data_IF_467222460653
#
_entry.id   IF_467222460653
#
_cell.length_a   1.000
_cell.length_b   1.000
_cell.length_c   1.000
_cell.angle_alpha   90.00
_cell.angle_beta   90.00
_cell.angle_gamma   90.00
#
_symmetry.space_group_name_H-M   'P 1'
#
loop_
_entity.id
_entity.type
_entity.pdbx_description
1 polymer ?
#
# COMPACT_ATOMS: atom_id res chain seq x y z
N UNK A 1 -1.85 -21.01 -11.07
CA UNK A 1 -0.72 -20.18 -10.86
C UNK A 1 -1.05 -19.21 -11.90
N UNK A 2 -0.90 -17.77 -11.26
CA UNK A 2 -0.38 -17.03 -12.36
C UNK A 2 0.14 -17.08 -13.84
N UNK A 3 -0.18 -16.41 -14.96
CA UNK A 3 0.60 -17.04 -15.85
C UNK A 3 1.35 -15.80 -16.09
N UNK A 4 1.47 -14.69 -15.43
CA UNK A 4 1.35 -13.60 -15.91
C UNK A 4 1.63 -12.67 -14.25
N UNK A 5 3.10 -12.04 -14.53
CA UNK A 5 3.28 -11.26 -13.57
C UNK A 5 3.71 -9.80 -14.27
N UNK A 6 2.76 -9.30 -13.05
CA UNK A 6 2.94 -7.81 -13.43
C UNK A 6 3.53 -6.86 -12.46
N UNK A 7 4.66 -6.06 -12.71
CA UNK A 7 5.30 -4.88 -12.30
C UNK A 7 5.44 -3.90 -12.53
N UNK A 8 4.93 -3.22 -11.14
CA UNK A 8 4.68 -2.00 -10.71
C UNK A 8 5.37 -0.89 -10.18
N UNK A 9 6.05 -0.04 -10.66
CA UNK A 9 6.21 0.80 -9.53
C UNK A 9 5.73 2.40 -9.64
N UNK A 10 4.91 3.11 -8.96
CA UNK A 10 4.91 4.55 -9.35
C UNK A 10 5.72 5.63 -8.63
N UNK A 11 5.55 6.47 -9.62
CA UNK A 11 5.99 7.67 -9.18
C UNK A 11 5.09 8.74 -8.73
N UNK A 12 5.06 9.81 -7.60
CA UNK A 12 4.15 10.51 -6.94
C UNK A 12 4.72 11.69 -7.29
N UNK A 13 3.85 13.05 -6.72
CA UNK A 13 4.38 14.16 -5.95
C UNK A 13 5.30 14.54 -5.24
N UNK A 14 5.99 14.67 -4.94
CA UNK A 14 6.98 14.75 -3.45
C UNK A 14 7.35 16.09 -3.20
N UNK A 15 8.02 16.86 -2.33
CA UNK A 15 8.54 17.56 -1.87
C UNK A 15 9.70 17.04 -0.52
N UNK A 16 10.69 18.28 -0.86
CA UNK A 16 12.14 17.85 -0.13
C UNK A 16 11.89 17.40 1.11
N UNK A 17 11.41 18.62 2.22
CA UNK A 17 11.03 18.66 3.38
C UNK A 17 9.17 18.19 3.87
N UNK A 18 8.97 17.02 4.34
CA UNK A 18 7.61 16.44 4.80
C UNK A 18 7.41 15.83 3.52
N UNK A 19 6.30 15.44 4.02
CA UNK A 19 4.88 14.52 2.95
C UNK A 19 4.21 15.82 2.13
N UNK A 20 4.33 15.69 1.36
CA UNK A 20 2.75 16.78 0.32
C UNK A 20 1.90 15.82 0.44
N UNK A 21 0.59 16.45 0.73
CA UNK A 21 -0.69 15.93 1.28
C UNK A 21 -1.63 17.03 -0.06
N UNK A 22 -2.73 16.16 -0.79
CA UNK A 22 -2.84 14.87 -0.60
C UNK A 22 -1.28 14.60 -2.16
N UNK A 23 -1.11 13.73 -1.72
CA UNK A 23 -0.13 12.75 -2.69
C UNK A 23 -0.48 12.36 -3.65
N UNK A 24 0.30 12.38 -5.05
CA UNK A 24 -0.69 12.20 -6.56
C UNK A 24 0.17 11.55 -7.48
N UNK A 25 -0.06 10.36 -7.90
CA UNK A 25 0.67 10.01 -8.92
C UNK A 25 1.05 10.69 -10.37
N UNK A 26 1.85 10.62 -10.55
CA UNK A 26 2.68 11.11 -11.61
C UNK A 26 3.37 10.49 -12.95
N UNK A 27 3.78 9.26 -12.65
CA UNK A 27 3.79 7.99 -13.57
C UNK A 27 3.09 6.78 -12.72
N UNK A 28 3.12 6.17 -14.17
CA UNK A 28 2.76 4.96 -14.08
C UNK A 28 2.68 4.07 -15.14
N UNK A 29 3.86 3.26 -14.71
CA UNK A 29 4.80 2.17 -15.60
C UNK A 29 3.85 0.76 -15.03
N UNK A 30 4.44 0.04 -15.82
CA UNK A 30 4.02 -1.65 -15.62
C UNK A 30 4.89 -2.14 -16.74
N UNK A 31 5.08 -3.24 -15.94
CA UNK A 31 6.12 -4.13 -16.91
C UNK A 31 5.58 -5.89 -16.55
N UNK A 32 4.88 -5.94 -18.24
CA UNK A 32 4.53 -7.76 -17.97
C UNK A 32 5.57 -8.53 -18.46
N UNK A 33 5.54 -10.08 -17.04
CA UNK A 33 6.74 -10.48 -17.16
C UNK A 33 5.37 -12.12 -17.42
N UNK A 34 6.07 -12.93 -18.49
CA UNK A 34 5.41 -14.26 -18.61
C UNK A 34 6.33 -15.12 -17.29
N UNK A 35 5.36 -16.08 -16.89
CA UNK A 35 5.90 -16.26 -15.26
C UNK A 35 6.99 -17.65 -16.04
N UNK A 36 6.08 -18.44 -16.93
CA UNK A 36 6.83 -19.44 -17.41
C UNK A 36 8.27 -19.62 -17.75
N UNK A 37 7.91 -18.72 -18.69
CA UNK A 37 9.65 -18.14 -19.47
C UNK A 37 10.72 -16.88 -18.60
N UNK A 38 10.18 -16.29 -17.62
CA UNK A 38 10.71 -15.38 -16.90
C UNK A 38 11.09 -14.23 -17.78
N UNK A 39 10.22 -13.73 -19.11
CA UNK A 39 10.71 -12.79 -20.44
C UNK A 39 9.70 -11.89 -19.99
N UNK A 40 10.42 -10.37 -20.02
CA UNK A 40 9.50 -9.77 -20.23
C UNK A 40 8.95 -9.55 -21.27
N UNK A 41 7.79 -9.41 -21.40
CA UNK A 41 6.72 -9.51 -22.90
C UNK A 41 6.27 -8.07 -23.30
N UNK A 42 6.09 -7.52 -22.71
CA UNK A 42 5.41 -5.76 -22.42
C UNK A 42 5.61 -4.71 -21.64
N UNK A 43 5.59 -3.39 -22.07
CA UNK A 43 6.04 -2.44 -21.04
C UNK A 43 4.67 -1.30 -21.74
N UNK A 44 4.40 -0.71 -20.54
CA UNK A 44 3.34 0.26 -20.80
C UNK A 44 4.09 1.45 -19.35
N UNK A 45 3.58 2.82 -20.22
CA UNK A 45 4.05 3.89 -20.05
C UNK A 45 3.54 4.74 -19.87
N UNK A 46 2.54 5.33 -18.72
CA UNK A 46 2.01 7.20 -18.77
C UNK A 46 2.58 7.62 -18.07
N UNK A 47 2.57 9.16 -18.20
CA UNK A 47 2.48 10.49 -17.14
C UNK A 47 1.00 10.75 -16.74
N UNK A 48 0.89 11.12 -15.70
CA UNK A 48 -0.38 11.13 -14.75
C UNK A 48 -0.59 12.58 -14.59
N UNK A 49 -1.56 13.55 -14.80
CA UNK A 49 -1.33 15.15 -14.39
C UNK A 49 -2.38 14.83 -13.09
N UNK A 50 -1.43 15.86 -12.00
CA UNK A 50 -2.03 16.10 -10.66
C UNK A 50 -2.57 16.61 -11.02
N UNK A 51 -4.02 17.42 -9.87
CA UNK A 51 -4.94 18.17 -10.44
C UNK A 51 -4.88 19.44 -8.61
N UNK A 52 -4.05 18.48 -7.50
CA UNK A 52 -4.20 19.67 -5.96
C UNK A 52 -2.70 19.93 -6.33
N UNK A 53 -1.71 19.23 -6.94
CA UNK A 53 -0.26 19.91 -6.83
C UNK A 53 0.13 19.92 -8.13
N UNK A 54 -0.66 20.80 -9.33
CA UNK A 54 -0.28 20.72 -11.33
C UNK A 54 0.90 21.13 -10.82
N UNK A 55 1.74 21.65 -10.30
CA UNK A 55 2.80 21.97 -10.59
C UNK A 55 3.91 21.43 -9.79
N UNK A 56 4.99 20.41 -9.90
CA UNK A 56 6.04 20.02 -9.52
C UNK A 56 7.03 20.75 -8.79
N UNK A 57 7.08 20.22 -7.64
CA UNK A 57 8.64 20.85 -6.56
C UNK A 57 10.03 20.71 -7.69
N UNK A 58 10.79 21.73 -7.46
CA UNK A 58 12.14 21.23 -8.08
C UNK A 58 12.67 20.28 -7.59
N UNK A 59 12.54 19.54 -6.38
CA UNK A 59 13.11 18.79 -5.64
C UNK A 59 12.22 17.32 -6.64
N UNK A 60 11.34 17.41 -6.56
CA UNK A 60 10.28 16.04 -7.30
C UNK A 60 10.56 16.29 -8.63
N UNK A 61 11.25 17.52 -9.39
CA UNK A 61 11.49 17.00 -10.81
C UNK A 61 13.28 16.45 -10.65
N UNK A 62 13.88 16.95 -9.87
CA UNK A 62 15.25 16.35 -9.89
C UNK A 62 15.21 14.84 -9.31
N UNK A 63 14.88 14.34 -8.61
CA UNK A 63 14.56 13.03 -7.85
C UNK A 63 14.01 12.31 -9.33
N UNK A 64 12.68 12.61 -9.47
CA UNK A 64 12.18 11.29 -10.88
C UNK A 64 12.36 11.89 -11.98
N UNK A 65 13.21 12.73 -12.28
CA UNK A 65 13.31 13.55 -13.62
C UNK A 65 12.31 13.68 -14.73
N UNK A 66 10.62 13.67 -13.86
CA UNK A 66 9.65 14.09 -14.76
C UNK A 66 9.64 15.45 -15.22
N UNK A 67 9.72 15.76 -16.54
CA UNK A 67 9.16 17.28 -16.51
C UNK A 67 8.18 17.93 -16.52
N UNK A 68 7.90 18.94 -15.79
CA UNK A 68 6.53 19.70 -15.84
C UNK A 68 5.45 19.58 -17.29
N UNK A 69 6.39 19.58 -18.35
CA UNK A 69 5.60 19.16 -19.50
C UNK A 69 5.18 17.94 -19.98
N UNK A 70 5.32 17.00 -19.39
CA UNK A 70 5.44 16.04 -18.99
C UNK A 70 4.03 15.23 -18.19
N UNK A 71 3.95 15.98 -17.23
CA UNK A 71 3.08 15.98 -16.27
C UNK A 71 1.59 16.66 -16.79
N UNK A 72 2.21 17.85 -17.64
CA UNK A 72 0.79 18.70 -17.97
C UNK A 72 0.10 18.18 -19.55
N UNK A 73 0.65 17.06 -20.42
CA UNK A 73 0.71 16.33 -20.77
C UNK A 73 -0.07 14.94 -20.62
N UNK A 74 0.09 15.01 -19.31
CA UNK A 74 -0.30 13.52 -18.96
C UNK A 74 -1.98 13.71 -18.88
N UNK A 75 -2.63 12.35 -18.57
CA UNK A 75 -3.72 12.30 -18.34
C UNK A 75 -3.95 12.19 -17.06
N UNK A 76 -5.73 11.60 -16.72
CA UNK A 76 -6.07 11.84 -15.47
C UNK A 76 -6.35 10.40 -15.10
N UNK A 77 -5.80 10.00 -13.52
CA UNK A 77 -5.28 8.41 -13.01
C UNK A 77 -6.62 7.59 -13.41
N UNK A 78 -7.79 8.48 -13.77
CA UNK A 78 -9.01 7.38 -13.92
C UNK A 78 -8.65 7.17 -15.74
N UNK A 79 -8.07 7.90 -16.31
CA UNK A 79 -7.90 7.48 -17.82
C UNK A 79 -6.25 6.61 -17.88
N UNK A 80 -5.76 6.58 -16.97
CA UNK A 80 -4.55 5.90 -16.69
C UNK A 80 -4.84 4.28 -16.77
N UNK A 81 -5.33 4.47 -15.79
CA UNK A 81 -5.96 2.80 -15.09
C UNK A 81 -6.83 2.29 -16.56
N UNK A 82 -7.39 3.08 -17.09
CA UNK A 82 -8.61 2.73 -18.36
C UNK A 82 -7.32 2.13 -19.35
N UNK A 83 -6.76 2.99 -19.82
CA UNK A 83 -5.63 2.42 -20.86
C UNK A 83 -4.54 1.54 -20.26
N UNK A 84 -4.19 0.85 -19.05
CA UNK A 84 -3.60 0.12 -18.33
C UNK A 84 -4.16 -1.01 -19.20
N UNK A 85 -5.86 -1.04 -18.31
CA UNK A 85 -6.70 -1.85 -18.65
C UNK A 85 -6.77 -2.32 -20.43
N UNK A 86 -6.74 -1.59 -20.97
CA UNK A 86 -6.66 -1.83 -22.57
C UNK A 86 -5.01 -2.05 -23.08
N UNK A 87 -4.39 -1.77 -22.52
CA UNK A 87 -3.25 -2.08 -22.36
C UNK A 87 -2.99 -3.91 -22.56
N UNK A 88 -3.19 -4.06 -21.29
CA UNK A 88 -3.43 -5.58 -20.81
C UNK A 88 -4.39 -6.20 -21.49
N UNK A 89 -5.56 -6.23 -21.98
CA UNK A 89 -6.51 -6.69 -22.93
C UNK A 89 -5.69 -6.97 -24.41
N UNK A 90 -5.27 -6.06 -24.95
CA UNK A 90 -3.90 -6.14 -25.91
C UNK A 90 -2.95 -7.16 -25.76
N UNK A 91 -2.33 -7.43 -25.03
CA UNK A 91 -1.59 -8.25 -24.30
C UNK A 91 -2.22 -9.78 -24.44
N UNK A 92 -3.42 -10.17 -24.52
CA UNK A 92 -4.26 -11.33 -23.94
C UNK A 92 -4.09 -11.75 -23.41
N UNK A 93 -3.81 -10.59 -21.95
CA UNK A 93 -3.82 -11.17 -20.18
C UNK A 93 -5.28 -11.20 -19.75
N UNK A 94 -5.85 -12.44 -19.21
CA UNK A 94 -6.87 -12.19 -18.16
C UNK A 94 -6.51 -12.24 -17.03
N UNK A 95 -7.10 -11.03 -16.41
CA UNK A 95 -6.84 -10.50 -15.53
C UNK A 95 -6.77 -11.72 -13.91
N UNK A 96 -7.21 -12.97 -13.95
CA UNK A 96 -7.47 -13.87 -12.80
C UNK A 96 -6.47 -14.58 -13.09
N UNK A 97 -5.26 -14.35 -14.00
CA UNK A 97 -4.00 -15.51 -14.08
C UNK A 97 -3.03 -14.20 -14.05
N UNK A 98 -3.25 -13.01 -13.60
CA UNK A 98 -2.33 -12.00 -13.19
C UNK A 98 -1.97 -11.64 -11.96
N UNK A 99 -1.09 -11.46 -11.65
CA UNK A 99 -0.54 -10.73 -10.13
C UNK A 99 0.57 -9.68 -10.11
N UNK A 100 0.28 -8.91 -9.28
CA UNK A 100 0.72 -7.37 -9.35
C UNK A 100 2.26 -7.73 -8.20
N UNK A 101 3.56 -7.22 -8.56
CA UNK A 101 4.82 -7.15 -8.20
C UNK A 101 5.10 -5.91 -7.97
N UNK A 102 5.46 -5.78 -6.77
CA UNK A 102 5.78 -4.36 -6.50
C UNK A 102 7.13 -4.50 -5.21
N UNK A 103 8.38 -3.64 -5.31
CA UNK A 103 8.98 -3.46 -4.58
C UNK A 103 8.70 -3.68 -2.99
N UNK A 104 7.87 -2.98 -2.65
CA UNK A 104 7.20 -2.67 -1.45
C UNK A 104 5.97 -2.66 -1.83
N UNK A 105 5.22 -2.42 -0.43
CA UNK A 105 4.24 -2.40 0.07
C UNK A 105 3.50 -0.94 -0.54
N UNK A 106 4.06 0.02 -0.76
CA UNK A 106 3.69 1.50 -0.53
C UNK A 106 2.66 1.78 -2.19
N UNK A 107 3.10 1.46 -3.23
CA UNK A 107 2.24 1.42 -4.65
C UNK A 107 1.45 1.11 -4.56
N UNK A 108 1.06 -0.21 -3.83
CA UNK A 108 -0.54 -0.78 -4.14
C UNK A 108 -1.29 -0.26 -2.70
N UNK A 109 -0.54 -0.78 -1.74
CA UNK A 109 -1.30 -0.30 -0.29
C UNK A 109 -1.57 1.03 0.04
N UNK A 110 -1.06 1.82 -0.38
CA UNK A 110 -0.80 3.32 0.05
C UNK A 110 -1.25 4.18 -1.19
N UNK A 111 -0.28 4.83 -1.92
CA UNK A 111 -0.36 5.06 -3.01
C UNK A 111 -1.99 5.32 -4.02
N UNK A 112 -2.20 4.21 -4.52
CA UNK A 112 -2.99 4.05 -5.73
C UNK A 112 -4.09 3.69 -4.82
N UNK A 113 -4.20 3.06 -3.86
CA UNK A 113 -5.18 2.67 -2.55
C UNK A 113 -5.88 4.48 -2.15
N UNK A 114 -5.47 5.03 -1.73
CA UNK A 114 -5.44 6.91 -1.54
C UNK A 114 -5.82 7.37 -2.32
N UNK A 115 -5.02 7.37 -3.66
CA UNK A 115 -5.24 8.43 -4.51
C UNK A 115 -6.77 8.08 -4.90
N UNK A 116 -7.35 6.99 -5.16
CA UNK A 116 -8.38 6.42 -6.09
C UNK A 116 -9.39 6.90 -4.97
N UNK A 117 -9.26 6.24 -3.56
CA UNK A 117 -10.40 6.92 -2.45
C UNK A 117 -10.59 8.47 -2.16
N UNK A 118 -9.37 8.88 -2.44
CA UNK A 118 -9.29 10.39 -2.44
C UNK A 118 -10.11 11.24 -3.35
N UNK A 119 -9.75 10.77 -4.48
CA UNK A 119 -10.59 11.16 -5.86
C UNK A 119 -12.35 10.57 -6.50
N UNK A 120 -12.76 9.56 -5.42
CA UNK A 120 -13.10 8.45 -5.70
C UNK A 120 -13.18 8.11 -7.01
N UNK A 121 -12.31 7.40 -7.62
CA UNK A 121 -12.10 7.00 -8.60
C UNK A 121 -12.30 5.17 -8.62
N UNK A 122 -13.03 4.52 -8.98
CA UNK A 122 -12.97 3.14 -9.56
C UNK A 122 -11.47 2.64 -9.75
N UNK A 123 -11.13 1.74 -8.45
CA UNK A 123 -9.50 1.04 -8.98
C UNK A 123 -9.81 -0.38 -9.02
N UNK A 124 -8.87 -1.09 -10.01
CA UNK A 124 -9.56 -2.49 -10.99
C UNK A 124 -9.01 -2.94 -9.53
N UNK A 125 -9.04 -4.38 -8.88
CA UNK A 125 -9.70 -5.28 -8.00
C UNK A 125 -8.26 -6.11 -8.01
N UNK A 126 -7.40 -6.22 -9.19
CA UNK A 126 -5.99 -6.67 -9.52
C UNK A 126 -4.93 -5.91 -8.79
N UNK A 127 -5.70 -5.10 -8.75
CA UNK A 127 -4.53 -4.32 -7.44
C UNK A 127 -4.51 -4.54 -6.08
N UNK A 128 -5.36 -4.74 -5.23
CA UNK A 128 -6.01 -5.12 -4.07
C UNK A 128 -5.42 -6.63 -3.69
N UNK A 129 -4.41 -7.34 -4.25
CA UNK A 129 -3.49 -8.39 -4.13
C UNK A 129 -2.41 -8.39 -4.35
N UNK A 130 -0.70 -8.18 -4.26
CA UNK A 130 0.36 -8.26 -4.99
C UNK A 130 1.25 -8.67 -4.28
N UNK A 131 2.59 -8.95 -4.79
CA UNK A 131 3.70 -9.80 -4.20
C UNK A 131 4.30 -8.56 -4.05
N UNK A 132 4.76 -7.91 -2.97
CA UNK A 132 6.21 -7.41 -1.84
C UNK A 132 7.33 -8.27 -2.36
N UNK A 133 7.92 -7.67 -3.02
CA UNK A 133 9.45 -8.99 -3.59
C UNK A 133 10.43 -8.80 -2.58
N UNK A 134 10.52 -7.73 -1.94
CA UNK A 134 11.75 -7.82 -0.68
C UNK A 134 11.05 -9.25 0.16
N UNK A 135 9.70 -9.41 0.44
CA UNK A 135 9.73 -10.84 1.45
C UNK A 135 10.49 -11.78 0.52
N UNK A 136 10.24 -12.30 -0.76
CA UNK A 136 10.92 -13.53 -1.03
C UNK A 136 12.49 -13.28 -1.70
N UNK A 137 12.77 -11.76 -1.29
CA UNK A 137 14.23 -11.31 -1.85
C UNK A 137 14.78 -11.69 -0.35
N UNK A 138 14.16 -11.49 0.87
CA UNK A 138 15.05 -11.20 2.39
C UNK A 138 15.09 -13.23 2.48
N UNK A 139 13.68 -14.00 2.03
CA UNK A 139 14.31 -15.44 1.67
C UNK A 139 15.03 -15.91 1.51
N UNK A 140 15.70 -15.25 0.51
CA UNK A 140 17.02 -15.49 -0.34
C UNK A 140 18.42 -15.28 0.02
N UNK A 141 18.22 -13.95 0.47
CA UNK A 141 19.16 -13.18 0.65
C UNK A 141 19.63 -12.81 2.75
N UNK A 142 19.14 -13.11 2.87
CA UNK A 142 18.74 -13.00 4.45
C UNK A 142 18.33 -11.76 4.89
N UNK A 143 17.85 -11.39 6.17
CA UNK A 143 17.02 -10.12 6.54
C UNK A 143 18.35 -9.11 6.60
N UNK A 144 17.13 -7.90 5.87
CA UNK A 144 17.72 -6.21 6.33
C UNK A 144 17.57 -5.49 5.62
N UNK A 145 17.51 -4.25 5.77
CA UNK A 145 16.74 -3.00 5.22
C UNK A 145 17.35 -3.17 4.31
N UNK A 146 16.91 -2.78 2.80
CA UNK A 146 17.59 -2.76 1.70
C UNK A 146 16.92 -1.52 0.56
N UNK A 147 17.41 -0.45 -0.10
CA UNK A 147 16.26 -0.13 -0.82
C UNK A 147 16.49 -1.14 -2.73
N UNK A 148 15.91 -0.89 -3.45
CA UNK A 148 15.34 -1.63 -4.72
C UNK A 148 17.08 -2.08 -5.21
N UNK A 149 17.54 -0.73 -5.64
CA UNK A 149 18.53 -0.82 -6.19
C UNK A 149 20.37 -1.80 -5.30
N UNK A 150 19.88 -1.36 -3.94
CA UNK A 150 20.86 -1.96 -3.42
C UNK A 150 20.38 -3.54 -3.16
N UNK A 151 19.49 -4.14 -3.30
CA UNK A 151 18.98 -5.84 -3.92
C UNK A 151 19.07 -6.12 -5.16
N UNK A 152 18.91 -4.87 -6.02
CA UNK A 152 19.45 -5.25 -7.65
C UNK A 152 21.02 -5.80 -7.27
N UNK A 153 21.93 -4.77 -6.99
CA UNK A 153 22.96 -5.27 -7.09
C UNK A 153 24.01 -6.19 -5.85
N UNK A 154 23.01 -6.34 -4.63
CA UNK A 154 23.35 -7.38 -3.79
C UNK A 154 23.10 -9.06 -4.69
N UNK A 155 21.74 -9.09 -5.36
CA UNK A 155 21.62 -9.95 -6.55
C UNK A 155 22.73 -10.51 -7.29
N UNK A 156 23.78 -9.49 -7.89
CA UNK A 156 24.73 -9.83 -8.87
C UNK A 156 24.10 -8.95 -10.24
N UNK A 157 23.17 -8.33 -10.03
CA UNK A 157 22.79 -7.40 -11.93
C UNK A 157 23.05 -6.14 -11.40
N UNK A 158 23.26 -5.57 -12.75
CA UNK A 158 23.51 -4.37 -12.89
C UNK A 158 22.56 -3.54 -13.12
N UNK A 159 22.57 -2.11 -12.64
CA UNK A 159 21.00 -1.26 -12.58
C UNK A 159 21.09 -1.16 -14.21
N UNK A 160 19.38 -0.71 -14.76
CA UNK A 160 19.49 -0.19 -15.99
C UNK A 160 19.13 1.38 -15.75
N UNK A 161 19.46 2.20 -16.66
CA UNK A 161 18.66 3.08 -16.52
C UNK A 161 18.43 4.09 -15.14
N UNK A 162 17.51 4.84 -15.19
CA UNK A 162 17.51 5.78 -13.92
C UNK A 162 16.83 5.53 -13.02
N UNK A 163 17.54 5.77 -11.74
CA UNK A 163 16.85 5.85 -10.81
C UNK A 163 15.77 6.44 -10.63
N UNK A 164 14.41 6.13 -9.92
CA UNK A 164 12.96 7.09 -9.62
C UNK A 164 13.02 7.43 -10.95
N UNK A 165 13.12 6.70 -11.82
CA UNK A 165 12.11 6.65 -13.00
C UNK A 165 11.34 5.75 -13.18
N UNK A 166 10.02 5.73 -12.74
CA UNK A 166 9.33 4.20 -12.56
C UNK A 166 9.38 3.62 -13.32
N UNK A 167 9.58 3.29 -14.86
CA UNK A 167 9.74 2.36 -16.15
C UNK A 167 11.18 1.86 -15.65
N UNK A 168 12.13 2.65 -15.51
CA UNK A 168 13.35 2.56 -15.22
C UNK A 168 13.22 0.93 -14.11
N UNK A 169 12.64 1.73 -12.59
CA UNK A 169 12.81 1.03 -11.61
C UNK A 169 11.96 0.02 -11.60
N UNK A 170 10.29 -0.16 -12.05
CA UNK A 170 10.20 -1.34 -12.66
C UNK A 170 10.30 -2.36 -13.61
N UNK A 171 11.12 -1.84 -14.43
CA UNK A 171 12.02 -2.92 -15.21
C UNK A 171 13.59 -3.59 -14.41
N UNK A 172 13.93 -2.67 -13.03
CA UNK A 172 15.02 -3.80 -12.34
C UNK A 172 14.30 -4.34 -11.59
N UNK A 173 12.83 -4.30 -10.88
CA UNK A 173 12.25 -5.09 -10.25
C UNK A 173 12.08 -6.35 -10.80
N UNK A 174 11.62 -6.21 -12.34
CA UNK A 174 11.40 -7.62 -13.24
C UNK A 174 12.38 -8.26 -13.48
N UNK A 175 13.75 -7.82 -13.52
CA UNK A 175 14.90 -8.27 -13.29
C UNK A 175 15.08 -9.15 -12.38
N UNK A 176 15.01 -8.34 -10.84
CA UNK A 176 15.04 -9.08 -9.89
C UNK A 176 14.14 -10.49 -9.48
N UNK A 177 13.24 -9.73 -9.70
CA UNK A 177 12.08 -10.88 -9.80
C UNK A 177 12.41 -12.40 -10.50
N UNK A 178 12.67 -11.93 -11.84
CA UNK A 178 12.95 -13.32 -12.53
C UNK A 178 14.25 -14.05 -12.32
N UNK A 179 15.58 -13.07 -12.16
CA UNK A 179 16.52 -13.65 -10.62
C UNK A 179 15.84 -14.79 -9.80
N UNK A 180 15.40 -14.43 -8.52
CA UNK A 180 14.53 -14.58 -7.44
C UNK A 180 14.09 -16.37 -8.16
N UNK A 181 13.25 -16.40 -8.90
CA UNK A 181 12.52 -17.56 -9.74
C UNK A 181 13.38 -18.22 -10.27
N UNK A 182 14.29 -17.79 -10.82
CA UNK A 182 15.76 -18.66 -11.50
C UNK A 182 16.09 -19.15 -10.91
N UNK A 183 16.56 -18.78 -9.28
CA UNK A 183 17.03 -19.23 -8.08
C UNK A 183 16.44 -20.00 -7.36
N UNK A 184 14.85 -20.47 -7.83
CA UNK A 184 13.69 -21.41 -7.06
C UNK A 184 13.31 -20.57 -6.26
N UNK A 185 13.25 -19.49 -5.99
CA UNK A 185 12.72 -18.78 -4.65
C UNK A 185 11.14 -18.57 -5.20
N UNK A 186 10.19 -18.91 -3.86
CA UNK A 186 8.59 -19.58 -4.91
C UNK A 186 8.25 -17.87 -4.33
N UNK A 187 7.55 -17.52 -5.80
CA UNK A 187 6.75 -16.16 -5.50
C UNK A 187 5.05 -16.29 -5.58
N UNK A 188 4.57 -15.87 -4.41
CA UNK A 188 3.13 -15.94 -3.89
C UNK A 188 2.91 -14.26 -3.51
N UNK A 189 2.03 -14.23 -3.48
CA UNK A 189 0.88 -13.15 -2.90
C UNK A 189 1.20 -12.47 -1.45
N UNK A 190 1.91 -11.96 -1.06
CA UNK A 190 2.19 -11.41 0.35
C UNK A 190 1.80 -10.12 0.66
N UNK A 191 0.67 -9.29 0.06
CA UNK A 191 -0.03 -8.47 0.23
C UNK A 191 -1.39 -8.97 -0.18
N UNK A 192 -2.49 -7.46 0.94
CA UNK A 192 -3.90 -7.97 0.06
C UNK A 192 -4.43 -6.58 1.12
N UNK A 193 -5.58 -5.91 0.80
CA UNK A 193 -5.92 -5.03 1.16
C UNK A 193 -7.60 -5.13 1.59
N UNK A 194 -7.81 -6.85 1.39
CA UNK A 194 -8.86 -7.59 1.83
C UNK A 194 -8.54 -7.57 3.38
N UNK A 195 -9.63 -7.33 3.67
CA UNK A 195 -9.31 -7.33 5.66
C UNK A 195 -8.79 -8.84 5.94
N UNK A 196 -8.26 -8.45 6.85
CA UNK A 196 -7.48 -10.42 7.68
C UNK A 196 -8.57 -11.11 7.86
N UNK A 197 -8.96 -12.05 7.74
CA UNK A 197 -10.21 -13.27 7.95
C UNK A 197 -9.58 -13.08 9.33
N UNK A 198 -10.51 -12.78 10.97
CA UNK A 198 -10.35 -13.30 12.49
C UNK A 198 -10.52 -14.36 12.53
N UNK A 199 -9.53 -15.26 12.65
CA UNK A 199 -9.83 -16.91 12.87
C UNK A 199 -10.68 -16.67 13.68
N UNK A 200 -12.21 -16.73 14.13
CA UNK A 200 -12.76 -17.26 14.92
C UNK A 200 -11.90 -18.03 16.26
N UNK A 201 -11.92 -17.54 17.64
CA UNK A 201 -11.31 -17.58 18.28
C UNK A 201 -11.82 -18.95 18.89
N UNK A 202 -11.24 -20.17 19.27
CA UNK A 202 -11.42 -21.47 19.52
C UNK A 202 -12.23 -21.63 20.25
N UNK A 203 -13.67 -22.42 20.07
CA UNK A 203 -14.86 -22.79 20.66
C UNK A 203 -14.36 -22.58 22.58
N UNK A 204 -14.47 -21.75 23.52
CA UNK A 204 -14.29 -22.03 24.86
C UNK A 204 -14.54 -23.53 25.17
N UNK A 205 -13.69 -24.52 25.50
CA UNK A 205 -14.21 -25.70 26.23
C UNK A 205 -14.66 -25.85 27.06
N UNK A 206 -15.83 -26.63 26.91
CA UNK A 206 -16.52 -26.59 28.45
C UNK A 206 -15.85 -26.37 29.71
N UNK A 207 -16.19 -25.57 30.19
CA UNK A 207 -15.19 -25.07 32.03
C UNK A 207 -16.33 -25.81 32.83
N UNK A 208 -16.28 -26.51 34.12
CA UNK A 208 -17.14 -27.06 34.98
C UNK A 208 -17.54 -25.52 36.10
N UNK A 209 -19.01 -25.53 35.56
CA UNK A 209 -19.92 -24.76 36.25
C UNK A 209 -19.31 -24.39 38.07
N UNK A 210 -19.08 -22.85 37.86
CA UNK A 210 -18.36 -22.61 39.32
C UNK A 210 -20.39 -22.06 39.82
N UNK A 211 -20.39 -22.82 41.36
CA UNK A 211 -21.74 -22.42 42.06
C UNK A 211 -22.04 -20.98 42.16
N UNK A 212 -23.59 -20.60 42.22
CA UNK A 212 -24.14 -19.24 42.26
C UNK A 212 -24.49 -19.32 43.54
N UNK A 213 -23.84 -17.53 43.86
CA UNK A 213 -23.81 -17.06 45.15
C UNK A 213 -24.24 -15.33 44.41
N UNK A 214 -25.39 -15.47 44.83
CA UNK A 214 -26.08 -14.19 44.24
C UNK A 214 -25.57 -12.73 44.96
N UNK A 215 -25.53 -12.21 44.32
CA UNK A 215 -26.25 -10.49 44.79
C UNK A 215 -26.77 -9.32 43.61
N UNK A 216 -27.72 -9.11 44.19
CA UNK A 216 -28.26 -7.44 43.00
C UNK A 216 -27.77 -6.83 42.19
N UNK A 217 -28.94 -6.70 41.29
CA UNK A 217 -29.84 -5.67 40.49
C UNK A 217 -29.34 -3.87 40.76
N UNK A 218 -28.86 -3.54 40.35
CA UNK A 218 -28.60 -2.32 40.37
C UNK A 218 -28.97 -1.23 38.68
N UNK A 219 -30.09 -0.36 38.83
CA UNK A 219 -30.14 -0.12 37.33
C UNK A 219 -29.82 1.12 36.98
N UNK A 220 -29.37 1.20 36.31
CA UNK A 220 -29.27 2.91 35.51
C UNK A 220 -28.95 3.14 34.44
N UNK A 221 -30.32 4.09 33.96
CA UNK A 221 -30.32 4.29 32.36
C UNK A 221 -29.80 5.57 32.55
N UNK A 222 -29.77 6.04 30.63
CA UNK A 222 -29.44 6.77 29.98
C UNK A 222 -28.23 6.86 29.26
N UNK A 223 -28.07 7.39 27.79
CA UNK A 223 -28.96 8.28 26.76
C UNK A 223 -27.95 9.05 26.05
N UNK A 224 -28.19 9.06 25.02
CA UNK A 224 -27.35 10.06 24.38
C UNK A 224 -26.60 9.68 23.22
N UNK A 225 -26.49 9.78 22.04
CA UNK A 225 -25.96 10.13 20.67
C UNK A 225 -24.64 11.13 20.97
N UNK A 226 -23.21 10.18 19.98
CA UNK A 226 -21.72 10.95 19.78
C UNK A 226 -21.77 10.25 18.33
N UNK A 227 -21.73 11.25 17.55
CA UNK A 227 -21.16 10.91 16.39
C UNK A 227 -20.05 9.64 15.74
N UNK A 228 -19.67 9.22 15.53
CA UNK A 228 -18.49 8.63 15.19
C UNK A 228 -17.37 9.39 14.78
N UNK A 229 -16.32 10.14 15.16
CA UNK A 229 -15.13 10.47 14.88
C UNK A 229 -14.65 9.62 13.76
N UNK A 230 -14.64 9.64 12.78
CA UNK A 230 -13.45 9.01 12.01
C UNK A 230 -11.75 9.91 12.06
N UNK A 231 -11.01 8.36 12.46
CA UNK A 231 -9.53 9.14 12.04
C UNK A 231 -9.37 10.10 10.63
N UNK A 232 -8.19 10.56 10.65
CA UNK A 232 -7.54 10.39 9.32
C UNK A 232 -7.10 9.72 8.37
N UNK A 233 -7.09 8.40 9.19
CA UNK A 233 -6.86 7.04 7.91
C UNK A 233 -8.15 6.25 8.05
N UNK A 234 -9.39 7.28 8.00
CA UNK A 234 -10.63 6.57 7.63
C UNK A 234 -11.49 5.17 8.46
N UNK A 235 -10.81 4.70 9.77
CA UNK A 235 -11.30 4.08 10.78
C UNK A 235 -11.96 4.87 11.68
N UNK A 236 -12.99 4.04 12.37
CA UNK A 236 -13.63 4.38 13.56
C UNK A 236 -12.70 4.80 14.49
N UNK A 237 -12.73 5.99 15.03
CA UNK A 237 -11.99 6.82 16.55
C UNK A 237 -12.10 5.39 17.37
N UNK A 238 -11.23 5.35 18.26
CA UNK A 238 -11.64 4.96 19.71
C UNK A 238 -11.72 6.08 20.59
N UNK A 239 -12.47 5.50 21.84
CA UNK A 239 -12.72 6.78 22.79
C UNK A 239 -11.35 6.04 24.06
N UNK A 240 -10.28 6.61 24.48
CA UNK A 240 -9.74 6.04 25.94
C UNK A 240 -10.38 7.11 26.56
N UNK A 241 -9.41 7.05 27.90
CA UNK A 241 -9.42 8.21 29.39
C UNK A 241 -7.74 8.02 29.07
N UNK A 242 -7.01 9.21 29.70
CA UNK A 242 -6.09 9.20 29.99
C UNK A 242 -5.71 9.02 31.64
N UNK A 243 -4.78 7.88 31.91
CA UNK A 243 -4.67 7.54 33.33
C UNK A 243 -3.32 7.85 33.69
N UNK A 244 -2.63 8.51 32.86
CA UNK A 244 -1.04 9.18 33.27
C UNK A 244 -1.40 10.14 34.34
N UNK A 245 -0.86 10.59 35.29
CA UNK A 245 -0.97 11.59 36.22
C UNK A 245 -0.67 12.84 35.36
N UNK A 246 -1.50 13.64 35.98
CA UNK A 246 -0.74 15.61 35.14
C UNK A 246 -2.71 15.88 34.92
N UNK A 247 -2.54 17.24 34.45
CA UNK A 247 -3.71 17.60 34.06
C UNK A 247 -4.85 17.36 33.44
N UNK A 248 -4.33 16.40 32.40
CA UNK A 248 -5.34 15.87 31.94
C UNK A 248 -5.93 14.42 31.99
N UNK A 249 -5.07 14.05 33.39
CA UNK A 249 -5.60 12.44 33.97
C UNK A 249 -7.76 12.42 34.43
N UNK A 250 -7.56 11.53 33.98
CA UNK A 250 -9.07 11.16 33.54
C UNK A 250 -9.90 11.99 32.78
N UNK A 251 -9.66 12.86 31.61
CA UNK A 251 -10.14 13.46 30.43
C UNK A 251 -10.33 12.00 29.35
N UNK A 252 -11.43 12.49 28.40
CA UNK A 252 -11.52 11.82 27.38
C UNK A 252 -10.74 11.62 26.16
N UNK A 253 -10.11 11.11 25.35
CA UNK A 253 -9.51 11.50 24.31
C UNK A 253 -10.15 10.24 22.82
N UNK A 254 -9.94 10.60 21.75
CA UNK A 254 -10.21 9.62 20.65
C UNK A 254 -8.81 9.72 20.16
N UNK A 255 -8.52 8.17 20.06
CA UNK A 255 -7.63 7.99 19.05
C UNK A 255 -8.04 7.09 18.35
N UNK A 256 -6.66 7.07 17.21
CA UNK A 256 -7.01 5.78 15.90
C UNK A 256 -7.08 4.55 16.45
N UNK A 257 -7.86 4.07 16.38
CA UNK A 257 -8.49 2.34 16.24
C UNK A 257 -7.35 1.20 16.04
N UNK A 258 -6.28 1.54 14.82
CA UNK A 258 -5.25 0.91 14.18
C UNK A 258 -3.87 1.12 14.81
N UNK A 259 -4.02 0.30 16.11
CA UNK A 259 -2.58 -0.28 16.56
C UNK A 259 -2.36 -1.50 16.41
N UNK A 260 -1.19 -1.38 15.27
CA UNK A 260 -0.51 -2.76 15.32
C UNK A 260 1.15 -1.96 15.26
N UNK A 261 1.77 -2.66 16.39
CA UNK A 261 3.02 -2.68 16.58
C UNK A 261 3.92 -3.28 15.55
N UNK A 262 5.25 -3.21 15.52
CA UNK A 262 6.08 -2.39 16.33
C UNK A 262 6.55 -0.77 15.75
N UNK A 263 6.00 -0.35 14.75
CA UNK A 263 6.71 0.88 14.07
C UNK A 263 5.66 2.40 14.77
N UNK A 264 4.78 2.24 15.68
CA UNK A 264 4.29 3.12 16.12
C UNK A 264 2.72 3.41 15.27
N UNK A 265 1.90 4.14 15.91
CA UNK A 265 0.63 4.29 15.20
C UNK A 265 0.97 5.08 13.98
N UNK A 266 0.21 4.04 12.70
CA UNK A 266 0.06 3.87 11.62
C UNK A 266 -0.75 5.35 10.95
N UNK A 267 -1.37 6.18 11.88
CA UNK A 267 -2.31 7.28 11.80
C UNK A 267 -2.15 7.98 13.07
N UNK A 268 -1.69 8.98 13.06
CA UNK A 268 -1.44 10.19 14.33
C UNK A 268 -2.76 11.00 14.68
N UNK A 269 -3.65 10.18 14.14
CA UNK A 269 -4.98 10.99 14.59
C UNK A 269 -5.33 10.87 15.95
N UNK A 270 -5.49 12.33 17.01
CA UNK A 270 -5.48 12.49 18.40
C UNK A 270 -6.44 13.61 18.42
N UNK A 271 -7.69 13.54 19.18
CA UNK A 271 -8.64 14.58 19.76
C UNK A 271 -9.23 14.41 20.87
N UNK A 272 -9.39 15.67 21.80
CA UNK A 272 -9.72 15.58 22.96
C UNK A 272 -11.43 15.39 22.93
N UNK A 273 -12.25 14.30 24.11
CA UNK A 273 -13.82 14.27 23.69
C UNK A 273 -13.99 15.91 24.47
N UNK A 274 -14.78 16.54 23.79
CA UNK A 274 -15.54 18.06 24.19
C UNK A 274 -16.08 18.62 25.66
#
# INVERSE_FOLDING_TARGET
>A
MARFLLVVDFEATCQEKGRIYPQEIIEFPAVLVDAATGRLVSEFRTYVRPRHHPHLTAFCTELTGIQQSQVDGGVELSEALAKHDAWLAAAGVATNRLAVVTWGDWDCKTMLEFECRFKGISKPEYFDRWVNLRIPFESAFGPGQRNLQEAVKEAGLQWVGRLHCGLDDARNTAYLLVDLMRRGVAISITGSLAPKEVEAPPLPKPQPQPQTVGLNLGMGSGGAGAVPCCCFCGVASRCGVMMAPGPMQGRCFYGCGNCTSPFGPMCPFFAWAA
#
